data_IF_513978777052
#
_entry.id   IF_513978777052
#
_cell.length_a   1.000
_cell.length_b   1.000
_cell.length_c   1.000
_cell.angle_alpha   90.00
_cell.angle_beta   90.00
_cell.angle_gamma   90.00
#
_symmetry.space_group_name_H-M   'P 1'
#
loop_
_entity.id
_entity.type
_entity.pdbx_description
1 polymer ?
#
# COMPACT_ATOMS: atom_id res chain seq x y z
N UNK A 1 -11.23 14.24 -3.47
CA UNK A 1 -12.21 13.26 -2.89
C UNK A 1 -12.04 12.96 -1.41
N UNK A 2 -11.14 13.33 -0.85
CA UNK A 2 -10.37 13.16 0.54
C UNK A 2 -10.94 13.77 1.22
N UNK A 3 -11.12 15.12 0.40
CA UNK A 3 -11.60 16.44 1.50
C UNK A 3 -13.23 16.65 1.55
N UNK A 4 -14.37 15.96 0.38
CA UNK A 4 -15.20 15.98 0.42
C UNK A 4 -15.99 14.82 1.53
N UNK A 5 -15.57 13.59 1.44
CA UNK A 5 -15.65 12.81 2.28
C UNK A 5 -15.78 13.51 3.78
N UNK A 6 -14.55 13.64 3.93
CA UNK A 6 -14.28 14.41 5.28
C UNK A 6 -15.31 15.46 5.73
N UNK A 7 -15.31 16.84 4.96
CA UNK A 7 -16.10 17.73 4.99
C UNK A 7 -17.54 17.34 5.42
N UNK A 8 -18.43 16.08 5.12
CA UNK A 8 -19.83 15.48 5.14
C UNK A 8 -19.68 14.56 6.22
N UNK A 9 -18.42 14.29 7.27
CA UNK A 9 -18.69 13.13 7.96
C UNK A 9 -18.94 11.71 7.37
N UNK A 10 -18.37 11.44 6.02
CA UNK A 10 -18.48 10.07 5.82
C UNK A 10 -17.10 9.25 5.81
N UNK A 11 -17.87 8.05 6.91
CA UNK A 11 -16.83 7.26 6.71
C UNK A 11 -15.88 6.26 5.57
N UNK A 12 -15.12 7.00 4.85
CA UNK A 12 -13.96 5.91 3.59
C UNK A 12 -13.75 4.71 3.62
N UNK A 13 -13.80 4.21 3.31
CA UNK A 13 -13.38 2.82 2.95
C UNK A 13 -12.09 2.50 2.16
N UNK A 14 -11.23 2.30 2.36
CA UNK A 14 -9.97 2.30 1.84
C UNK A 14 -9.62 0.74 1.33
N UNK A 15 -10.10 0.26 0.06
CA UNK A 15 -9.41 -1.02 -0.93
C UNK A 15 -8.25 -1.12 -1.29
N UNK A 16 -7.77 -2.17 -1.70
CA UNK A 16 -6.40 -2.81 -2.26
C UNK A 16 -5.61 -2.11 -1.50
N UNK A 17 -5.16 -1.95 -0.25
CA UNK A 17 -4.50 -1.38 0.32
C UNK A 17 -2.85 -1.63 0.04
N UNK A 18 -2.77 -3.07 0.34
CA UNK A 18 -1.64 -3.93 -0.36
C UNK A 18 -1.62 -4.57 -1.78
N UNK A 19 -2.31 -3.36 -2.49
CA UNK A 19 -2.48 -3.95 -3.90
C UNK A 19 -2.27 -5.17 -3.92
N UNK A 20 -2.90 -5.87 -3.58
CA UNK A 20 -3.17 -7.49 -3.97
C UNK A 20 -1.81 -8.57 -3.60
N UNK A 21 -1.18 -8.02 -2.30
CA UNK A 21 0.26 -8.39 -2.37
C UNK A 21 1.64 -7.57 -2.86
N UNK A 22 1.18 -7.01 -4.00
CA UNK A 22 2.52 -5.92 -4.88
C UNK A 22 3.05 -5.27 -3.40
N UNK A 23 2.52 -4.43 -2.59
CA UNK A 23 3.01 -3.35 -1.47
C UNK A 23 3.83 -4.41 -0.45
N UNK A 24 3.89 -5.98 -0.25
CA UNK A 24 4.00 -6.71 0.95
C UNK A 24 5.77 -6.82 1.09
N UNK A 25 6.02 -6.88 0.41
CA UNK A 25 7.61 -7.06 0.15
C UNK A 25 8.02 -8.30 0.09
N UNK A 26 7.06 -9.15 -0.54
CA UNK A 26 7.48 -10.53 -1.29
C UNK A 26 8.13 -10.65 -2.28
N UNK A 27 7.37 -10.02 -3.12
CA UNK A 27 7.81 -9.39 -4.82
C UNK A 27 8.86 -8.74 -5.22
N UNK A 28 9.87 -9.22 -6.25
CA UNK A 28 11.16 -8.44 -7.09
C UNK A 28 11.44 -9.29 -8.04
N UNK A 29 12.07 -8.26 -8.96
CA UNK A 29 12.51 -8.89 -10.15
C UNK A 29 13.47 -10.06 -10.25
N UNK A 30 13.51 -11.17 -8.96
CA UNK A 30 13.89 -12.29 -8.95
C UNK A 30 12.87 -13.28 -8.21
N UNK A 31 12.10 -12.63 -7.41
CA UNK A 31 10.47 -13.82 -7.44
C UNK A 31 9.69 -12.38 -7.96
N UNK A 32 9.36 -13.30 -8.64
CA UNK A 32 8.16 -12.26 -9.64
C UNK A 32 6.73 -13.09 -9.15
N UNK A 33 5.68 -12.54 -9.44
CA UNK A 33 4.36 -12.99 -9.50
C UNK A 33 4.44 -14.43 -10.11
N UNK A 34 3.50 -15.36 -9.45
CA UNK A 34 3.39 -16.29 -10.37
C UNK A 34 2.74 -16.29 -11.72
N UNK A 35 3.53 -17.03 -12.69
CA UNK A 35 3.11 -16.80 -14.13
C UNK A 35 0.99 -17.23 -14.58
N UNK A 36 0.90 -17.05 -15.50
CA UNK A 36 -0.58 -17.14 -15.54
C UNK A 36 -2.01 -16.30 -14.63
N UNK A 37 -1.47 -15.66 -13.72
CA UNK A 37 -2.39 -15.23 -13.08
C UNK A 37 -2.70 -13.38 -13.09
N UNK A 38 -3.79 -12.74 -13.19
CA UNK A 38 -3.85 -11.54 -13.11
C UNK A 38 -2.73 -10.52 -13.05
N UNK A 39 -2.33 -11.42 -11.65
CA UNK A 39 -1.14 -10.11 -10.56
C UNK A 39 0.14 -10.17 -11.62
N UNK A 40 0.49 -11.49 -12.11
CA UNK A 40 1.54 -11.59 -13.00
C UNK A 40 1.89 -10.61 -14.25
N UNK A 41 0.25 -10.33 -14.57
CA UNK A 41 0.11 -9.69 -15.81
C UNK A 41 0.09 -7.98 -15.78
N UNK A 42 -0.31 -8.00 -14.72
CA UNK A 42 0.14 -6.34 -14.07
C UNK A 42 1.53 -5.97 -13.60
N UNK A 43 1.61 -6.34 -12.64
CA UNK A 43 2.76 -6.54 -11.86
C UNK A 43 4.08 -6.57 -12.27
N UNK A 44 4.17 -7.66 -12.91
CA UNK A 44 5.05 -7.82 -13.23
C UNK A 44 6.22 -7.73 -14.62
N UNK A 45 5.60 -6.78 -15.47
CA UNK A 45 5.78 -5.47 -16.26
C UNK A 45 6.43 -4.39 -15.18
N UNK A 46 6.50 -4.28 -14.19
CA UNK A 46 6.59 -3.26 -13.19
C UNK A 46 7.39 -3.08 -12.34
N UNK A 47 7.83 -4.39 -12.19
CA UNK A 47 8.71 -5.41 -11.09
C UNK A 47 10.04 -4.29 -10.12
N UNK A 48 10.37 -3.64 -11.24
CA UNK A 48 11.74 -2.61 -11.04
C UNK A 48 11.10 -1.38 -10.62
N UNK A 49 9.78 -0.68 -10.51
CA UNK A 49 9.37 0.35 -10.10
C UNK A 49 8.67 -0.27 -8.43
N UNK A 50 8.37 -1.24 -8.67
CA UNK A 50 7.29 -1.78 -7.38
C UNK A 50 8.76 -1.92 -6.45
N UNK A 51 10.17 -2.25 -6.91
CA UNK A 51 11.09 -2.92 -5.95
C UNK A 51 11.58 -1.47 -5.02
N UNK A 52 11.73 -0.28 -5.86
CA UNK A 52 12.13 0.72 -5.20
C UNK A 52 10.47 1.34 -4.29
N UNK A 53 9.86 1.06 -4.13
CA UNK A 53 8.34 1.61 -3.86
C UNK A 53 8.85 0.67 -2.35
N UNK A 54 8.67 -0.80 -2.87
CA UNK A 54 9.01 -1.40 -1.11
C UNK A 54 10.38 -1.86 -0.72
N UNK A 55 10.96 -1.19 -1.56
CA UNK A 55 12.68 -0.56 -0.49
C UNK A 55 12.44 0.67 0.10
N UNK A 56 11.35 1.55 0.12
CA UNK A 56 11.09 3.15 0.75
C UNK A 56 10.10 2.26 2.13
N UNK A 57 9.36 1.70 1.88
CA UNK A 57 8.28 1.44 2.70
C UNK A 57 9.05 0.48 3.72
N UNK A 58 9.98 -0.52 2.97
CA UNK A 58 10.82 -1.35 4.13
C UNK A 58 11.67 -0.44 5.36
N UNK A 59 12.56 0.96 4.70
CA UNK A 59 13.41 2.29 5.04
C UNK A 59 12.42 2.43 6.60
N UNK A 60 11.15 2.82 6.08
CA UNK A 60 10.57 3.38 7.23
C UNK A 60 9.53 2.17 7.90
N UNK A 61 9.81 1.14 7.73
CA UNK A 61 9.23 0.28 8.42
C UNK A 61 10.25 -0.13 9.32
N UNK A 62 11.81 -0.63 9.27
CA UNK A 62 12.78 -0.68 9.87
C UNK A 62 13.31 0.35 10.59
N UNK A 63 13.15 1.56 10.07
CA UNK A 63 13.04 2.38 11.44
C UNK A 63 12.03 2.73 12.71
N UNK A 64 11.10 2.46 12.45
CA UNK A 64 9.79 2.03 13.26
C UNK A 64 9.76 0.97 14.03
N UNK A 65 10.39 -0.39 13.68
CA UNK A 65 10.55 -1.44 13.95
C UNK A 65 9.51 -2.55 13.40
N UNK A 66 8.52 -2.21 12.37
CA UNK A 66 7.45 -2.90 12.40
C UNK A 66 7.62 -3.57 10.47
N UNK A 67 6.89 -4.57 10.62
CA UNK A 67 6.82 -5.02 9.07
C UNK A 67 6.41 -4.39 8.09
N UNK A 68 6.88 -4.35 6.87
CA UNK A 68 7.03 -3.42 5.61
C UNK A 68 5.05 -3.46 4.90
N UNK A 69 4.76 -4.57 5.63
CA UNK A 69 2.78 -4.96 4.95
C UNK A 69 2.40 -3.59 6.15
N UNK A 70 2.80 -3.46 7.52
CA UNK A 70 2.25 -2.64 7.81
C UNK A 70 1.78 -1.03 7.44
N UNK A 71 2.93 -0.43 6.93
CA UNK A 71 3.03 0.69 6.03
C UNK A 71 2.27 0.97 5.20
N UNK A 72 1.77 0.73 4.35
CA UNK A 72 0.78 0.96 3.51
C UNK A 72 -0.50 1.28 3.96
N UNK A 73 -0.76 0.01 5.36
CA UNK A 73 -2.23 0.37 6.26
C UNK A 73 -2.00 1.21 7.26
N UNK A 74 -0.85 1.69 7.59
CA UNK A 74 -1.02 2.50 8.66
C UNK A 74 -1.08 4.32 8.04
N UNK A 75 -0.62 3.93 6.34
CA UNK A 75 -0.58 5.20 5.50
C UNK A 75 -1.98 5.79 5.57
N UNK A 76 -2.88 4.18 4.78
CA UNK A 76 -4.21 4.71 4.67
C UNK A 76 -5.10 5.22 5.92
N UNK A 77 -4.71 4.69 7.14
CA UNK A 77 -5.65 4.89 8.32
C UNK A 77 -5.01 6.67 8.62
N UNK A 78 -3.75 7.06 8.79
CA UNK A 78 -2.84 8.57 8.63
C UNK A 78 -3.72 9.56 7.25
N UNK A 79 -3.96 8.65 6.35
CA UNK A 79 -5.16 9.52 5.23
C UNK A 79 -5.95 9.79 5.50
N UNK A 80 -6.57 9.37 7.01
CA UNK A 80 -8.32 9.47 7.29
C UNK A 80 -8.91 8.19 6.81
N UNK A 81 -8.38 7.11 6.23
CA UNK A 81 -9.56 6.41 5.74
C UNK A 81 -9.72 5.22 6.89
N UNK A 82 -10.53 3.86 6.64
CA UNK A 82 -10.50 2.79 6.98
C UNK A 82 -10.26 1.91 6.35
N UNK A 83 -9.23 0.94 6.40
CA UNK A 83 -8.40 0.16 5.65
C UNK A 83 -9.27 -1.25 6.05
N UNK A 84 -9.74 -1.71 4.69
CA UNK A 84 -10.14 -3.31 4.39
C UNK A 84 -9.13 -4.09 4.32
N UNK A 85 -8.27 -4.99 4.92
CA UNK A 85 -7.40 -5.98 4.88
C UNK A 85 -7.87 -6.74 4.89
N UNK A 86 -7.32 -7.69 3.48
CA UNK A 86 -7.75 -8.72 3.92
C UNK A 86 -6.63 -10.27 4.15
N UNK A 87 -6.70 -10.87 5.00
CA UNK A 87 -5.97 -11.51 5.98
C UNK A 87 -6.69 -13.32 5.72
N UNK A 88 -5.73 -14.04 4.87
CA UNK A 88 -5.64 -15.29 4.91
C UNK A 88 -5.49 -16.19 6.22
N UNK A 89 -4.46 -16.21 6.98
CA UNK A 89 -3.63 -16.43 8.26
C UNK A 89 -4.05 -15.72 9.27
N UNK A 90 -4.34 -16.27 10.62
CA UNK A 90 -4.92 -15.88 11.57
C UNK A 90 -3.45 -15.09 12.32
N UNK A 91 -2.20 -15.37 12.01
CA UNK A 91 -1.15 -14.11 12.63
C UNK A 91 -1.12 -13.00 11.92
N UNK A 92 -1.90 -12.82 10.65
CA UNK A 92 -1.97 -11.64 9.89
C UNK A 92 -3.04 -10.58 10.57
N UNK A 93 -3.90 -11.44 11.50
CA UNK A 93 -4.91 -10.51 12.52
C UNK A 93 -3.94 -9.80 13.17
N UNK A 94 -3.13 -10.00 14.09
CA UNK A 94 -2.02 -9.19 14.72
C UNK A 94 -1.07 -8.31 14.53
N UNK A 95 -0.35 -8.47 12.90
CA UNK A 95 0.31 -7.86 12.38
C UNK A 95 -1.01 -6.58 12.23
N UNK A 96 -2.08 -6.89 11.78
CA UNK A 96 -3.20 -5.81 11.47
C UNK A 96 -3.58 -4.79 12.71
N UNK A 97 -3.77 -5.44 13.49
CA UNK A 97 -4.45 -5.03 14.84
C UNK A 97 -2.81 -3.77 15.90
N UNK A 98 -1.91 -4.29 15.58
CA UNK A 98 -0.44 -3.36 15.46
C UNK A 98 -0.10 -2.57 15.52
N UNK A 99 -0.67 -2.69 13.18
CA UNK A 99 -0.77 -1.56 12.95
C UNK A 99 -1.30 0.25 13.29
N UNK A 100 -2.38 -0.24 14.15
CA UNK A 100 -3.17 1.04 14.62
C UNK A 100 -2.74 1.53 15.71
N UNK A 101 -1.01 0.76 16.53
CA UNK A 101 -0.03 1.70 16.87
C UNK A 101 0.72 2.90 16.21
N UNK A 102 0.64 2.20 14.78
CA UNK A 102 2.00 2.80 14.18
C UNK A 102 1.57 4.43 13.56
N UNK A 103 2.53 5.01 14.10
CA UNK A 103 2.65 6.86 14.01
C UNK A 103 3.40 7.37 13.27
N UNK A 104 2.82 7.12 11.52
CA UNK A 104 3.70 7.90 10.39
C UNK A 104 3.88 9.13 10.98
N UNK A 105 4.82 10.18 10.58
CA UNK A 105 5.18 11.46 10.64
C UNK A 105 4.92 11.82 9.09
N UNK A 106 4.76 13.22 9.08
CA UNK A 106 4.64 14.06 8.02
C UNK A 106 5.87 14.02 7.02
N UNK A 107 6.93 13.61 7.80
CA UNK A 107 8.10 13.51 6.74
C UNK A 107 8.06 12.20 6.28
N UNK A 108 7.49 10.90 7.04
CA UNK A 108 7.32 9.48 6.12
C UNK A 108 6.19 9.68 5.43
N UNK A 109 5.28 10.53 5.60
CA UNK A 109 4.06 10.60 4.21
C UNK A 109 4.58 11.27 2.78
N UNK A 110 5.05 12.40 2.96
CA UNK A 110 5.83 13.13 2.37
C UNK A 110 6.90 12.28 1.07
N UNK A 111 7.80 11.36 1.89
CA UNK A 111 8.54 10.54 1.58
C UNK A 111 8.19 9.19 0.78
N UNK A 112 6.88 8.65 1.52
CA UNK A 112 6.20 7.61 0.15
C UNK A 112 5.43 8.37 -0.56
N UNK A 113 5.23 9.71 -0.62
CA UNK A 113 4.07 9.98 -1.66
C UNK A 113 5.11 10.49 -2.80
N UNK A 114 6.14 11.00 -2.63
CA UNK A 114 7.20 11.67 -3.63
C UNK A 114 8.03 10.35 -4.35
N UNK A 115 8.27 9.53 -3.34
CA UNK A 115 8.65 8.06 -4.06
C UNK A 115 7.48 7.71 -5.08
N UNK A 116 6.21 6.77 -4.54
CA UNK A 116 5.47 7.08 -5.30
C UNK A 116 5.05 7.62 -6.81
N UNK A 117 4.74 9.14 -6.58
CA UNK A 117 5.42 10.36 -7.80
C UNK A 117 6.11 10.23 -8.76
N UNK A 118 7.35 9.93 -8.50
CA UNK A 118 8.58 9.90 -9.48
C UNK A 118 8.65 8.23 -10.23
N UNK A 119 7.44 7.25 -9.42
CA UNK A 119 7.33 5.80 -10.54
C UNK A 119 6.83 6.28 -11.70
N UNK A 120 5.87 7.51 -11.97
CA UNK A 120 4.76 7.50 -12.79
C UNK A 120 4.13 6.04 -13.39
N UNK A 121 3.53 5.71 -12.10
CA UNK A 121 2.71 4.06 -12.40
C UNK A 121 1.79 4.29 -13.08
N UNK A 122 1.11 3.93 -13.98
CA UNK A 122 -0.71 3.96 -14.06
C UNK A 122 -1.07 2.28 -14.06
N UNK A 123 -1.79 2.31 -13.03
CA UNK A 123 -2.27 0.57 -12.67
C UNK A 123 -3.54 0.57 -12.28
N UNK A 124 -4.38 1.80 -12.92
CA UNK A 124 -6.08 1.64 -12.78
C UNK A 124 -6.28 0.65 -13.65
N UNK A 125 -7.43 0.00 -12.91
CA UNK A 125 -8.07 -1.04 -13.31
C UNK A 125 -9.11 -1.15 -13.81
N UNK A 126 -9.57 -2.14 -14.89
CA UNK A 126 -10.60 -1.99 -15.77
C UNK A 126 -12.08 -1.32 -15.16
N UNK A 127 -12.12 -1.73 -13.45
CA UNK A 127 -13.76 -1.42 -13.03
C UNK A 127 -13.25 0.14 -12.11
N UNK A 128 -11.98 0.62 -12.33
CA UNK A 128 -11.65 1.90 -11.48
C UNK A 128 -11.94 3.52 -12.41
N UNK A 129 -12.81 4.28 -12.27
CA UNK A 129 -13.18 5.45 -12.50
C UNK A 129 -11.93 6.14 -12.48
N UNK A 130 -11.39 6.59 -13.80
CA UNK A 130 -10.41 7.47 -13.46
C UNK A 130 -10.91 8.54 -13.08
N UNK A 131 -10.41 9.42 -12.18
CA UNK A 131 -10.49 10.67 -11.12
C UNK A 131 -9.77 11.38 -11.89
N UNK A 132 -10.35 12.83 -12.88
CA UNK A 132 -9.85 13.68 -13.28
C UNK A 132 -10.51 15.19 -12.17
#
# INVERSE_FOLDING_TARGET
MECQCKNNHIYFFAYMVLEQGALSGKYDTKHPFPAGSQRAEVYNPVLDKLEIMNKKLKEIADELHVSSAQIPVAYAIKKGTIPIVGVTKVNHVDDVLSTLNIKLTDKHIKELENTADHLNLNLIRMWEKKMD
#
